data_IF_851053637407
#
_entry.id   IF_851053637407
#
_cell.length_a   1.000
_cell.length_b   1.000
_cell.length_c   1.000
_cell.angle_alpha   90.00
_cell.angle_beta   90.00
_cell.angle_gamma   90.00
#
_symmetry.space_group_name_H-M   'P 1'
#
loop_
_entity.id
_entity.type
_entity.pdbx_description
1 polymer ?
#
# COMPACT_ATOMS: atom_id res chain seq x y z
N UNK A 1 19.06 -4.72 -25.13
CA UNK A 1 18.78 -4.88 -23.51
C UNK A 1 17.35 -5.52 -23.74
N UNK A 2 16.89 -6.55 -23.55
CA UNK A 2 15.71 -6.97 -24.23
C UNK A 2 14.41 -7.15 -22.51
N UNK A 3 13.20 -6.49 -23.10
CA UNK A 3 12.34 -6.71 -21.71
C UNK A 3 12.37 -8.20 -21.84
N UNK A 4 12.61 -8.68 -20.60
CA UNK A 4 12.19 -10.31 -20.24
C UNK A 4 10.91 -9.98 -19.30
N UNK A 5 10.23 -11.19 -19.59
CA UNK A 5 8.78 -11.58 -18.72
C UNK A 5 9.37 -11.89 -17.41
N UNK A 6 9.17 -11.39 -16.35
CA UNK A 6 8.81 -11.80 -15.07
C UNK A 6 8.17 -12.86 -14.37
N UNK A 7 7.65 -14.13 -14.48
CA UNK A 7 7.09 -14.53 -14.29
C UNK A 7 6.36 -14.84 -12.88
N UNK A 8 4.94 -14.66 -12.64
CA UNK A 8 4.62 -15.01 -11.05
C UNK A 8 3.62 -15.60 -10.94
N UNK A 9 3.34 -16.08 -10.21
CA UNK A 9 2.19 -17.37 -9.32
C UNK A 9 1.37 -16.59 -9.04
N UNK A 10 -0.25 -16.48 -8.70
CA UNK A 10 -1.27 -16.28 -8.20
C UNK A 10 -1.46 -17.80 -7.06
N UNK A 11 -1.32 -16.40 -5.60
CA UNK A 11 -1.53 -16.94 -4.58
C UNK A 11 -3.11 -17.10 -3.72
N UNK A 12 -3.40 -15.85 -4.31
CA UNK A 12 -4.90 -15.90 -3.55
C UNK A 12 -5.76 -14.34 -4.49
N UNK A 13 -7.31 -14.52 -4.90
CA UNK A 13 -7.65 -13.47 -5.60
C UNK A 13 -8.79 -12.92 -4.83
N UNK A 14 -8.93 -11.65 -5.27
CA UNK A 14 -9.95 -11.20 -4.42
C UNK A 14 -10.58 -9.98 -5.56
N UNK A 15 -11.80 -10.46 -6.48
CA UNK A 15 -12.16 -9.85 -7.94
C UNK A 15 -10.86 -9.52 -8.23
N UNK A 16 -10.81 -8.23 -8.77
CA UNK A 16 -9.50 -7.86 -9.23
C UNK A 16 -8.17 -7.50 -8.86
N UNK A 17 -8.00 -7.44 -7.63
CA UNK A 17 -6.98 -7.69 -6.45
C UNK A 17 -6.53 -8.97 -6.79
N UNK A 18 -5.26 -9.16 -6.91
CA UNK A 18 -4.08 -10.47 -6.99
C UNK A 18 -3.33 -10.44 -5.53
N UNK A 19 -2.67 -11.47 -5.22
CA UNK A 19 -1.78 -12.11 -4.00
C UNK A 19 -1.10 -12.38 -4.76
N UNK A 20 0.12 -12.03 -5.79
CA UNK A 20 1.27 -12.75 -6.41
C UNK A 20 2.39 -13.09 -5.49
N UNK A 21 3.23 -14.47 -5.91
CA UNK A 21 4.39 -14.41 -5.59
C UNK A 21 5.49 -14.46 -7.07
N UNK A 22 6.35 -14.02 -7.04
CA UNK A 22 7.33 -13.53 -7.87
C UNK A 22 8.94 -13.38 -7.80
N UNK A 23 9.97 -14.04 -8.30
CA UNK A 23 10.78 -14.42 -8.05
C UNK A 23 11.85 -12.81 -8.63
N UNK A 24 12.38 -12.60 -7.86
CA UNK A 24 13.28 -10.97 -9.10
C UNK A 24 14.39 -11.57 -8.69
N UNK A 25 15.58 -11.31 -10.00
CA UNK A 25 16.60 -11.47 -9.87
C UNK A 25 17.77 -9.84 -8.97
N UNK A 26 18.70 -10.55 -7.95
CA UNK A 26 19.16 -9.99 -7.34
C UNK A 26 20.59 -9.04 -8.46
N UNK A 27 20.80 -7.96 -8.53
CA UNK A 27 21.55 -7.65 -9.43
C UNK A 27 22.72 -7.34 -8.62
N UNK A 28 24.12 -7.45 -8.68
CA UNK A 28 24.81 -7.16 -8.18
C UNK A 28 25.72 -5.87 -7.61
N UNK A 29 25.28 -5.13 -9.09
CA UNK A 29 26.48 -3.95 -8.98
C UNK A 29 25.41 -3.27 -8.54
N UNK A 30 24.44 -3.04 -7.19
CA UNK A 30 23.37 -1.90 -6.93
C UNK A 30 22.32 -1.26 -7.97
N UNK A 31 22.25 -1.74 -9.17
CA UNK A 31 21.56 -1.12 -10.10
C UNK A 31 20.28 -1.51 -9.84
N UNK A 32 19.27 0.11 -9.58
CA UNK A 32 18.06 -0.22 -9.13
C UNK A 32 16.71 -0.91 -10.16
N UNK A 33 16.18 -1.82 -9.61
CA UNK A 33 15.32 -2.91 -10.53
C UNK A 33 14.40 -1.79 -11.24
N UNK A 34 14.14 -1.99 -12.29
CA UNK A 34 12.94 -0.99 -13.07
C UNK A 34 11.59 -2.02 -13.70
N UNK A 35 10.40 -1.98 -12.54
CA UNK A 35 9.38 -3.12 -13.15
C UNK A 35 8.55 -2.69 -13.72
N UNK A 36 8.44 -3.30 -15.06
CA UNK A 36 7.68 -2.26 -16.23
C UNK A 36 6.26 -2.89 -16.21
N UNK A 37 5.15 -2.14 -15.59
CA UNK A 37 3.88 -3.17 -15.83
C UNK A 37 2.95 -2.45 -16.58
N UNK A 38 1.84 -3.36 -17.23
CA UNK A 38 1.14 -3.03 -18.54
C UNK A 38 -0.17 -3.84 -18.08
N UNK A 39 -1.18 -3.43 -18.55
CA UNK A 39 -2.11 -4.10 -18.89
C UNK A 39 -3.63 -3.18 -19.46
N UNK A 40 -4.02 -4.05 -20.64
CA UNK A 40 -5.21 -3.15 -21.83
C UNK A 40 -5.97 -2.39 -20.23
N UNK A 41 -6.13 -1.28 -20.93
CA UNK A 41 -7.30 -0.01 -20.35
C UNK A 41 -6.38 0.77 -19.15
N UNK A 42 -5.37 0.35 -19.44
CA UNK A 42 -4.25 1.24 -17.97
C UNK A 42 -3.21 1.73 -19.15
N UNK A 43 -3.13 2.77 -18.05
CA UNK A 43 -1.37 3.07 -18.27
C UNK A 43 -0.51 2.69 -17.53
N UNK A 44 0.84 2.32 -18.50
CA UNK A 44 2.40 1.60 -18.28
C UNK A 44 2.76 2.65 -17.28
N UNK A 45 2.79 1.57 -15.89
CA UNK A 45 3.24 2.19 -14.28
C UNK A 45 5.18 1.48 -14.90
N UNK A 46 5.79 2.40 -13.84
CA UNK A 46 7.19 1.94 -13.72
C UNK A 46 7.49 1.67 -12.24
N UNK A 47 8.32 0.78 -11.69
CA UNK A 47 8.26 0.63 -10.11
C UNK A 47 9.46 0.09 -9.79
N UNK A 48 10.33 1.32 -9.14
CA UNK A 48 11.52 1.00 -8.88
C UNK A 48 11.75 0.56 -7.49
N UNK A 49 12.92 -0.49 -7.70
CA UNK A 49 13.21 -1.04 -6.25
C UNK A 49 14.72 -1.17 -6.13
N UNK A 50 15.45 -0.67 -5.09
CA UNK A 50 16.80 -1.19 -4.88
C UNK A 50 16.73 -2.78 -4.66
N UNK A 51 16.15 -3.18 -3.78
CA UNK A 51 16.20 -4.83 -3.11
C UNK A 51 14.68 -5.44 -2.93
N UNK A 52 14.70 -6.59 -4.10
CA UNK A 52 13.44 -7.46 -3.76
C UNK A 52 12.74 -7.36 -2.95
N UNK A 53 13.10 -7.07 -1.41
CA UNK A 53 11.83 -7.16 -0.15
C UNK A 53 11.37 -5.95 -0.36
N UNK A 54 11.78 -4.77 -0.95
CA UNK A 54 11.06 -3.49 -1.17
C UNK A 54 9.61 -3.38 -1.43
N UNK A 55 9.44 -4.49 -2.10
CA UNK A 55 8.30 -5.28 -3.08
C UNK A 55 7.39 -6.06 -2.03
N UNK A 56 7.97 -6.94 -0.73
CA UNK A 56 6.99 -7.60 -0.43
C UNK A 56 5.82 -6.60 0.39
N UNK A 57 4.54 -7.25 0.49
CA UNK A 57 3.48 -6.71 1.20
C UNK A 57 3.10 -5.60 0.19
N UNK A 58 3.36 -4.94 -0.89
CA UNK A 58 3.14 -3.69 -1.55
C UNK A 58 2.02 -3.95 -2.25
N UNK A 59 0.80 -3.29 -2.85
CA UNK A 59 0.23 -3.04 -3.37
C UNK A 59 0.57 -2.05 -4.50
N UNK A 60 0.84 -2.89 -5.78
CA UNK A 60 0.83 -1.78 -7.12
C UNK A 60 -0.77 -1.93 -7.67
N UNK A 61 -1.28 -0.49 -8.12
CA UNK A 61 -2.63 -0.53 -8.71
C UNK A 61 -2.06 0.18 -9.80
N UNK A 62 -2.20 -0.25 -10.94
CA UNK A 62 -2.72 0.79 -12.57
C UNK A 62 -3.35 1.81 -12.11
N UNK A 63 -3.13 2.80 -12.93
CA UNK A 63 -3.57 4.03 -13.41
C UNK A 63 -4.96 3.65 -14.63
N UNK A 64 -6.04 3.99 -14.60
CA UNK A 64 -6.43 3.90 -15.56
C UNK A 64 -6.59 4.69 -17.26
N UNK A 65 -6.31 4.64 -18.22
CA UNK A 65 -6.20 5.39 -19.07
C UNK A 65 -7.13 6.51 -19.02
N UNK A 66 -6.63 7.98 -19.15
CA UNK A 66 -6.91 9.56 -19.59
C UNK A 66 -7.12 10.21 -18.08
N UNK A 67 -6.97 9.26 -16.99
CA UNK A 67 -7.14 10.01 -15.43
C UNK A 67 -6.04 10.88 -15.35
N UNK A 68 -6.25 11.57 -14.24
CA UNK A 68 -5.30 12.82 -14.17
C UNK A 68 -4.75 12.41 -12.87
N UNK A 69 -5.30 11.86 -11.54
CA UNK A 69 -5.00 11.17 -10.16
C UNK A 69 -4.46 9.50 -10.32
N UNK A 70 -2.65 9.67 -9.80
CA UNK A 70 -2.07 8.86 -9.80
C UNK A 70 -1.92 7.90 -8.94
N UNK A 71 -2.11 6.76 -8.76
CA UNK A 71 -1.75 6.10 -7.35
C UNK A 71 0.01 5.79 -7.06
N UNK A 72 0.00 6.19 -5.71
CA UNK A 72 0.91 6.54 -5.22
C UNK A 72 1.50 5.37 -4.01
N UNK A 73 0.60 5.18 -3.23
CA UNK A 73 0.97 4.13 -1.91
C UNK A 73 -0.17 3.53 -1.37
N UNK A 74 0.39 2.34 -1.10
CA UNK A 74 -1.02 1.84 0.06
C UNK A 74 -0.61 1.85 1.46
N UNK A 75 -0.86 2.61 2.11
CA UNK A 75 -1.04 2.08 3.84
C UNK A 75 -1.67 0.81 4.59
N UNK A 76 -1.10 0.74 5.18
CA UNK A 76 -1.67 -0.38 6.00
C UNK A 76 -2.05 -0.05 7.69
N UNK A 77 -3.63 0.16 7.98
CA UNK A 77 -4.38 0.99 8.96
C UNK A 77 -4.36 0.06 10.00
N UNK A 78 -4.88 0.12 11.16
CA UNK A 78 -6.05 -0.47 12.31
C UNK A 78 -6.99 -1.12 11.28
N UNK A 79 -8.27 -1.41 12.07
CA UNK A 79 -8.76 -2.02 12.08
C UNK A 79 -10.28 -1.62 11.69
N UNK A 80 -10.94 -1.55 10.35
CA UNK A 80 -11.85 -0.84 9.64
C UNK A 80 -11.65 0.88 10.00
N UNK A 81 -11.00 1.09 8.98
CA UNK A 81 -11.13 2.84 8.92
C UNK A 81 -12.21 3.68 8.19
N UNK A 82 -12.71 4.29 9.33
CA UNK A 82 -13.76 4.40 9.28
C UNK A 82 -14.05 6.15 8.19
N UNK A 83 -13.24 6.92 8.33
CA UNK A 83 -13.08 7.98 7.80
C UNK A 83 -11.69 8.65 7.59
N UNK A 84 -11.27 9.45 6.51
CA UNK A 84 -10.10 9.80 6.74
C UNK A 84 -10.10 11.71 6.39
N UNK A 85 -9.09 12.18 7.57
CA UNK A 85 -8.79 14.06 7.24
C UNK A 85 -7.17 14.14 7.54
N UNK A 86 -6.86 15.12 5.93
CA UNK A 86 -5.75 15.66 6.17
C UNK A 86 -5.73 16.66 7.46
N UNK A 87 -4.99 16.63 7.67
CA UNK A 87 -4.43 17.68 9.23
C UNK A 87 -3.71 18.66 8.97
N UNK A 88 -2.84 18.44 8.01
CA UNK A 88 -1.84 19.47 7.46
C UNK A 88 -1.49 18.79 5.73
N UNK A 89 -0.52 18.93 4.84
CA UNK A 89 -0.55 18.56 3.96
C UNK A 89 0.25 17.24 3.71
N UNK A 90 0.39 16.38 4.64
CA UNK A 90 0.80 15.02 4.60
C UNK A 90 0.03 13.80 5.64
N UNK A 91 -0.23 14.57 6.55
CA UNK A 91 -0.64 13.47 7.44
C UNK A 91 -2.22 13.50 7.53
N UNK A 92 -2.70 11.85 7.72
CA UNK A 92 -4.05 12.35 7.89
C UNK A 92 -4.51 11.36 9.46
N UNK A 93 -5.56 12.19 9.57
CA UNK A 93 -6.46 11.50 10.64
C UNK A 93 -7.30 10.18 10.09
N UNK A 94 -7.34 9.04 11.38
CA UNK A 94 -7.94 8.30 10.62
C UNK A 94 -8.58 7.26 11.90
N UNK A 95 -9.97 7.48 11.92
CA UNK A 95 -10.95 6.95 13.02
C UNK A 95 -10.96 5.55 12.71
N UNK A 96 -10.75 4.08 13.77
CA UNK A 96 -11.02 3.36 13.32
C UNK A 96 -11.91 2.68 14.52
N UNK A 97 -12.87 2.25 13.48
CA UNK A 97 -14.14 1.48 13.94
C UNK A 97 -13.95 -0.24 15.09
N UNK A 98 -13.43 -0.71 14.25
CA UNK A 98 -13.07 -1.95 15.17
C UNK A 98 -11.68 -1.85 15.83
N UNK A 99 -10.77 -0.76 16.14
CA UNK A 99 -9.74 -0.64 17.05
C UNK A 99 -9.70 -0.34 18.00
N UNK A 100 -8.55 0.37 18.62
CA UNK A 100 -8.80 1.25 19.92
C UNK A 100 -8.19 2.38 19.54
N UNK A 101 -9.05 3.34 19.25
CA UNK A 101 -8.27 4.93 18.79
C UNK A 101 -8.67 5.16 17.50
N UNK A 102 -7.44 6.27 16.88
CA UNK A 102 -7.17 6.83 15.82
C UNK A 102 -5.98 6.55 15.06
N UNK A 103 -5.53 6.30 14.32
CA UNK A 103 -3.96 6.12 13.74
C UNK A 103 -3.94 7.70 13.25
N UNK A 104 -2.92 8.42 13.16
CA UNK A 104 -2.24 9.61 12.84
C UNK A 104 -1.01 9.20 11.93
N UNK A 105 -1.23 8.79 10.19
CA UNK A 105 -0.82 8.44 9.43
C UNK A 105 -0.38 9.58 8.22
N UNK A 106 1.16 9.86 8.37
CA UNK A 106 2.26 10.65 7.38
C UNK A 106 2.38 9.92 6.03
N UNK A 107 1.55 10.55 4.69
CA UNK A 107 1.74 9.36 3.37
C UNK A 107 2.80 9.91 2.72
N UNK A 108 3.52 10.60 2.98
CA UNK A 108 4.62 10.85 2.58
C UNK A 108 5.85 9.77 3.01
N UNK A 109 5.87 8.95 4.35
CA UNK A 109 7.33 8.04 5.08
C UNK A 109 6.13 6.57 5.41
N UNK A 110 5.30 6.82 5.03
CA UNK A 110 4.28 5.89 5.76
C UNK A 110 4.18 5.81 7.42
N UNK A 111 5.09 6.57 8.19
CA UNK A 111 4.76 6.52 9.33
C UNK A 111 3.58 6.61 10.21
N UNK A 112 3.16 5.94 11.47
CA UNK A 112 1.80 5.66 11.77
C UNK A 112 2.00 5.77 13.38
N UNK A 113 1.30 6.95 13.94
CA UNK A 113 0.84 6.67 15.41
C UNK A 113 -0.49 6.48 15.97
N UNK A 114 -0.62 5.83 16.62
CA UNK A 114 -2.30 5.46 17.10
C UNK A 114 -2.13 6.74 18.37
N UNK A 115 -3.19 7.21 18.38
CA UNK A 115 -3.89 7.66 19.34
C UNK A 115 -5.29 7.26 20.03
N UNK A 116 -5.00 6.58 21.51
CA UNK A 116 -5.62 6.22 22.03
C UNK A 116 -6.58 7.11 22.91
N UNK A 117 -7.96 6.55 22.78
CA UNK A 117 -8.95 7.33 23.74
C UNK A 117 -8.31 7.73 25.06
N UNK A 118 -8.48 8.97 25.26
CA UNK A 118 -8.54 9.21 27.20
C UNK A 118 -8.60 7.80 27.56
N UNK A 119 -8.32 7.45 28.72
CA UNK A 119 -9.12 6.09 30.28
C UNK A 119 -10.64 6.13 30.25
N UNK A 120 -11.09 7.75 30.91
CA UNK A 120 -12.56 7.81 30.93
C UNK A 120 -13.34 7.39 29.76
N UNK A 121 -12.90 7.48 28.58
CA UNK A 121 -13.64 7.11 27.47
C UNK A 121 -13.26 5.74 26.02
N UNK A 122 -12.26 5.26 27.16
CA UNK A 122 -11.92 3.70 26.68
C UNK A 122 -13.59 2.85 26.73
N UNK A 123 -13.73 2.46 25.97
CA UNK A 123 -14.93 1.79 25.24
C UNK A 123 -14.33 0.20 25.76
N UNK A 124 -14.90 -0.22 26.71
CA UNK A 124 -14.45 -1.58 27.85
C UNK A 124 -15.68 -2.69 26.50
N UNK A 125 -14.93 -2.74 25.73
CA UNK A 125 -15.62 -4.10 24.48
C UNK A 125 -15.66 -5.39 25.89
N UNK A 126 -16.74 -5.72 26.21
CA UNK A 126 -16.47 -6.82 26.77
C UNK A 126 -17.51 -7.54 25.54
N UNK A 127 -16.51 -7.84 25.21
CA UNK A 127 -17.10 -9.69 23.99
C UNK A 127 -18.15 -10.09 24.80
N UNK A 128 -19.45 -10.07 24.36
CA UNK A 128 -19.85 -10.97 24.85
C UNK A 128 -20.34 -12.25 24.16
#
# INVERSE_FOLDING_TARGET
>A
MGEEILPFKVLEMDKNIALVEMAIPVYKDEKEIELKLSSPGFQNSSYRIRKPEELNEKLIALDKEGITHRFISRFKTGFQPKSVRFIDNTRLAIPLLEDEGMDVLDINSGQTVRLSPPEKYKKNWVLW
#
